data_IF_133715401504
#
_entry.id   IF_133715401504
#
_cell.length_a   1.000
_cell.length_b   1.000
_cell.length_c   1.000
_cell.angle_alpha   90.00
_cell.angle_beta   90.00
_cell.angle_gamma   90.00
#
_symmetry.space_group_name_H-M   'P 1'
#
loop_
_entity.id
_entity.type
_entity.pdbx_description
1 polymer ?
#
# COMPACT_ATOMS: atom_id res chain seq x y z
N UNK A 1 -24.32 16.56 34.50
CA UNK A 1 -23.45 17.03 33.27
C UNK A 1 -22.54 15.65 32.62
N UNK A 2 -23.66 15.01 31.47
CA UNK A 2 -23.24 13.74 31.08
C UNK A 2 -21.94 13.80 29.75
N UNK A 3 -20.60 14.16 30.53
CA UNK A 3 -19.50 14.06 29.72
C UNK A 3 -19.26 13.25 28.53
N UNK A 4 -19.63 13.31 27.42
CA UNK A 4 -19.01 12.60 26.57
C UNK A 4 -17.86 12.54 26.15
N UNK A 5 -17.25 11.97 26.19
CA UNK A 5 -15.43 12.19 25.38
C UNK A 5 -15.31 11.17 24.05
N UNK A 6 -15.07 11.85 22.87
CA UNK A 6 -14.79 11.28 22.02
C UNK A 6 -13.58 11.73 21.06
N UNK A 7 -13.03 11.11 20.57
CA UNK A 7 -12.35 11.15 19.08
C UNK A 7 -11.75 9.70 18.42
N UNK A 8 -10.85 10.41 17.29
CA UNK A 8 -10.73 9.69 15.73
C UNK A 8 -8.83 9.50 15.67
N UNK A 9 -8.58 9.26 15.09
CA UNK A 9 -7.28 8.88 14.63
C UNK A 9 -7.02 8.08 13.45
N UNK A 10 -6.65 8.93 12.01
CA UNK A 10 -6.23 7.98 11.16
C UNK A 10 -4.90 8.37 10.30
N UNK A 11 -4.30 7.54 10.43
CA UNK A 11 -3.09 7.37 9.48
C UNK A 11 -3.56 6.41 8.33
N UNK A 12 -2.17 7.53 7.25
CA UNK A 12 -1.99 6.81 6.19
C UNK A 12 -0.73 6.12 5.65
N UNK A 13 -0.51 4.69 5.29
CA UNK A 13 0.78 4.28 5.19
C UNK A 13 0.71 3.68 3.21
N UNK A 14 2.03 3.49 3.29
CA UNK A 14 2.23 2.82 1.96
C UNK A 14 1.40 1.14 1.56
N UNK A 15 0.83 0.29 2.61
CA UNK A 15 0.31 -0.22 2.87
C UNK A 15 -1.23 -0.19 2.89
N UNK A 16 -2.00 0.66 2.97
CA UNK A 16 -3.69 1.03 3.22
C UNK A 16 -3.76 2.41 4.25
N UNK A 17 -4.49 2.76 4.25
CA UNK A 17 -5.07 3.72 5.47
C UNK A 17 -5.56 3.39 6.62
N UNK A 18 -5.08 3.29 7.84
CA UNK A 18 -5.84 3.00 8.99
C UNK A 18 -6.21 3.89 9.97
N UNK A 19 -7.54 3.96 10.38
CA UNK A 19 -8.21 4.35 11.71
C UNK A 19 -8.49 3.75 12.72
N UNK A 20 -8.33 4.77 13.88
CA UNK A 20 -9.23 4.12 14.96
C UNK A 20 -10.28 4.94 15.93
N UNK A 21 -10.99 4.98 16.37
CA UNK A 21 -12.37 5.78 17.02
C UNK A 21 -12.35 5.38 18.08
N UNK A 22 -12.55 5.99 19.56
CA UNK A 22 -12.77 5.75 20.57
C UNK A 22 -14.06 6.49 21.20
N UNK A 23 -14.90 6.12 22.10
CA UNK A 23 -16.10 6.99 22.47
C UNK A 23 -16.19 6.43 23.79
N UNK A 24 -15.99 7.55 25.03
CA UNK A 24 -16.73 7.29 26.58
C UNK A 24 -17.50 8.08 27.06
N UNK A 25 -18.41 7.44 27.08
CA UNK A 25 -19.91 8.20 28.00
C UNK A 25 -20.04 7.45 29.46
N UNK A 26 -19.49 8.23 30.32
CA UNK A 26 -19.78 7.85 31.87
C UNK A 26 -20.63 7.31 32.43
N UNK A 27 -21.75 6.36 32.21
CA UNK A 27 -22.45 5.58 32.85
C UNK A 27 -23.47 5.31 31.78
N UNK A 28 -22.90 5.00 30.27
CA UNK A 28 -23.78 4.45 29.64
C UNK A 28 -23.14 3.40 29.03
N UNK A 29 -21.94 4.04 28.08
CA UNK A 29 -21.37 2.86 27.39
C UNK A 29 -19.67 3.81 26.90
N UNK A 30 -18.70 2.67 26.40
CA UNK A 30 -17.50 3.17 26.05
C UNK A 30 -17.65 1.83 24.68
N UNK A 31 -17.43 2.53 23.75
CA UNK A 31 -16.89 1.80 22.51
C UNK A 31 -15.35 2.12 22.16
N UNK A 32 -14.82 1.51 21.18
CA UNK A 32 -13.18 1.54 20.56
C UNK A 32 -13.87 0.65 19.21
N UNK A 33 -13.54 1.48 18.08
CA UNK A 33 -13.54 1.60 16.78
C UNK A 33 -12.19 1.25 16.43
N UNK A 34 -12.27 0.17 15.16
CA UNK A 34 -11.11 -0.04 14.35
C UNK A 34 -11.07 -0.25 13.04
N UNK A 35 -10.50 1.01 12.57
CA UNK A 35 -11.02 0.26 10.69
C UNK A 35 -9.26 0.40 9.98
N UNK A 36 -9.64 -0.58 9.19
CA UNK A 36 -8.38 -0.71 8.06
C UNK A 36 -8.62 -0.27 6.76
N UNK A 37 -8.42 0.35 5.77
CA UNK A 37 -9.04 0.24 4.29
C UNK A 37 -7.87 0.42 2.95
N UNK A 38 -7.37 -0.77 2.46
CA UNK A 38 -6.89 -0.92 1.82
C UNK A 38 -6.97 -1.90 0.40
N UNK A 39 -5.76 -2.38 -0.27
CA UNK A 39 -5.99 -3.89 -0.96
C UNK A 39 -4.96 -4.85 -0.29
N UNK A 40 -5.52 -6.13 -0.66
CA UNK A 40 -4.16 -7.29 -0.76
C UNK A 40 -4.08 -8.02 -2.31
N UNK A 41 -2.73 -7.54 -2.32
CA UNK A 41 -2.64 -9.08 -3.37
C UNK A 41 -1.50 -10.12 -3.37
N UNK A 42 -2.33 -11.08 -2.94
CA UNK A 42 -1.61 -12.55 -3.36
C UNK A 42 -1.59 -13.13 -4.45
N UNK A 43 -0.56 -13.51 -4.73
CA UNK A 43 0.19 -14.67 -5.78
C UNK A 43 1.05 -15.84 -5.36
N UNK A 44 1.77 -17.08 -6.28
CA UNK A 44 2.24 -17.80 -5.50
C UNK A 44 3.69 -17.87 -5.41
N UNK A 45 3.78 -15.98 -6.03
CA UNK A 45 5.50 -15.82 -5.28
C UNK A 45 5.36 -14.73 -4.18
N UNK A 46 3.75 -14.64 -3.67
CA UNK A 46 4.28 -13.79 -2.23
C UNK A 46 2.56 -12.77 -2.36
N UNK A 47 2.85 -12.39 -1.03
CA UNK A 47 1.31 -11.26 -1.01
C UNK A 47 2.11 -10.20 -0.38
N UNK A 48 1.27 -8.83 -1.16
CA UNK A 48 1.72 -7.66 -0.68
C UNK A 48 0.45 -6.58 -0.20
N UNK A 49 0.33 -5.72 1.02
CA UNK A 49 -0.76 -5.10 0.85
C UNK A 49 -0.43 -3.82 0.26
N UNK A 50 -1.29 -3.27 -0.28
CA UNK A 50 -1.17 -1.47 -0.93
C UNK A 50 -2.37 -0.64 -0.69
N UNK A 51 -2.22 0.43 -0.76
CA UNK A 51 -3.23 1.48 -1.01
C UNK A 51 -4.76 1.12 -1.65
N UNK A 52 -5.74 1.66 -1.42
CA UNK A 52 -6.89 1.07 -1.55
C UNK A 52 -6.84 1.71 -3.73
N UNK A 53 -6.78 0.69 -4.29
CA UNK A 53 -6.99 1.51 -6.21
C UNK A 53 -8.19 1.43 -6.34
N UNK A 54 -8.50 1.80 -7.02
CA UNK A 54 -9.85 2.57 -7.50
C UNK A 54 -10.09 1.74 -8.62
N UNK A 55 -11.48 0.51 -8.68
CA UNK A 55 -11.78 0.22 -9.86
C UNK A 55 -10.96 -0.88 -10.29
N UNK A 56 -11.10 -1.82 -11.42
CA UNK A 56 -10.45 -2.54 -11.91
C UNK A 56 -9.50 -2.26 -12.62
N UNK A 57 -8.69 -1.68 -12.54
CA UNK A 57 -7.36 -0.34 -12.89
C UNK A 57 -6.24 -1.80 -12.45
N UNK A 58 -5.73 -2.45 -13.28
CA UNK A 58 -4.21 -2.98 -13.63
C UNK A 58 -2.97 -2.90 -12.30
N UNK A 59 -3.35 -4.12 -11.45
CA UNK A 59 -2.07 -3.87 -10.33
C UNK A 59 -0.49 -4.20 -11.12
N UNK A 60 0.45 -3.98 -10.55
CA UNK A 60 1.70 -4.60 -10.54
C UNK A 60 2.35 -5.13 -9.25
N UNK A 61 2.56 -6.31 -9.27
CA UNK A 61 3.62 -6.52 -8.22
C UNK A 61 4.85 -6.60 -8.50
N UNK A 62 5.86 -5.75 -7.81
CA UNK A 62 7.13 -5.74 -7.68
C UNK A 62 7.72 -6.26 -6.89
N UNK A 63 8.82 -6.95 -7.38
CA UNK A 63 9.99 -8.00 -6.42
C UNK A 63 11.31 -7.39 -6.56
N UNK A 64 11.89 -6.93 -5.44
CA UNK A 64 13.14 -7.28 -5.46
C UNK A 64 14.17 -7.76 -4.67
N UNK A 65 13.96 -9.12 -5.27
CA UNK A 65 14.89 -10.04 -4.92
C UNK A 65 15.22 -10.43 -3.14
N UNK A 66 13.66 -9.76 -2.35
CA UNK A 66 13.89 -10.07 -0.73
C UNK A 66 14.35 -8.83 -0.41
N UNK A 67 14.48 -7.40 -0.73
CA UNK A 67 14.91 -6.30 -0.37
C UNK A 67 14.05 -5.47 0.43
N UNK A 68 13.85 -5.46 1.47
CA UNK A 68 12.72 -4.64 2.00
C UNK A 68 12.67 -3.50 2.14
N UNK A 69 11.59 -2.39 2.16
CA UNK A 69 11.98 -0.91 2.73
C UNK A 69 12.17 0.06 1.38
N UNK A 70 12.12 -0.90 -0.18
CA UNK A 70 12.51 0.10 -1.57
C UNK A 70 10.77 0.46 -1.54
N UNK A 71 11.03 2.04 -1.78
CA UNK A 71 10.00 2.63 -2.25
C UNK A 71 10.03 2.25 -3.47
N UNK A 72 8.95 2.32 -4.60
CA UNK A 72 8.33 2.13 -6.19
C UNK A 72 7.03 3.15 -6.25
N UNK A 73 7.48 3.41 -7.68
CA UNK A 73 6.27 3.68 -8.28
C UNK A 73 6.35 5.67 -7.67
N UNK A 74 7.73 6.07 -7.27
CA UNK A 74 7.20 7.32 -6.68
C UNK A 74 6.89 7.54 -5.15
N UNK A 75 7.33 6.62 -4.62
CA UNK A 75 7.04 6.43 -3.06
C UNK A 75 5.56 5.94 -3.30
N UNK A 76 4.80 5.56 -4.03
CA UNK A 76 3.15 4.87 -3.94
C UNK A 76 2.99 3.68 -3.27
N UNK A 77 4.10 2.94 -3.03
CA UNK A 77 4.28 1.91 -2.33
C UNK A 77 5.81 1.52 -2.16
N UNK A 78 5.90 0.39 -0.78
CA UNK A 78 7.15 0.21 -0.41
C UNK A 78 7.15 -1.09 -0.25
N UNK A 79 8.24 -1.98 -0.47
CA UNK A 79 8.56 -3.85 -0.30
C UNK A 79 8.26 -3.84 0.80
N UNK A 80 7.89 -5.22 1.11
CA UNK A 80 7.74 -5.35 2.63
C UNK A 80 8.93 -6.29 2.79
N UNK A 81 8.83 -7.25 4.12
CA UNK A 81 10.03 -7.52 4.71
C UNK A 81 10.48 -8.90 3.33
N UNK A 82 9.70 -9.12 2.69
CA UNK A 82 10.00 -10.06 1.56
C UNK A 82 10.55 -9.39 0.33
N UNK A 83 10.64 -8.30 0.21
CA UNK A 83 11.02 -7.63 -0.73
C UNK A 83 10.11 -7.24 -1.96
N UNK A 84 8.49 -7.46 -1.73
CA UNK A 84 7.72 -7.51 -2.58
C UNK A 84 6.39 -6.24 -2.09
N UNK A 85 6.41 -5.25 -3.03
CA UNK A 85 5.27 -4.06 -2.90
C UNK A 85 4.25 -4.54 -4.20
N UNK A 86 2.93 -3.68 -3.81
CA UNK A 86 1.85 -3.79 -5.30
C UNK A 86 1.25 -2.31 -5.57
N UNK A 87 2.13 -1.83 -6.69
CA UNK A 87 1.21 -0.52 -6.83
C UNK A 87 -0.35 -0.66 -8.33
N UNK A 88 -0.26 0.57 -8.55
CA UNK A 88 -1.03 0.47 -9.63
C UNK A 88 -0.45 0.86 -10.96
N UNK A 89 -0.77 0.21 -11.49
CA UNK A 89 0.04 -0.14 -12.91
C UNK A 89 -0.07 1.13 -13.49
N UNK A 90 -1.22 2.19 -13.66
CA UNK A 90 -2.08 3.08 -14.57
C UNK A 90 -3.12 2.40 -15.01
N UNK A 91 -3.28 3.36 -16.31
CA UNK A 91 -5.05 3.28 -17.12
C UNK A 91 -4.55 2.06 -17.62
N UNK A 92 -5.43 1.13 -18.15
CA UNK A 92 -6.03 -0.28 -18.99
C UNK A 92 -5.50 -0.20 -19.91
N UNK A 93 -5.18 -0.70 -20.98
CA UNK A 93 -4.56 -0.73 -22.22
C UNK A 93 -3.50 0.58 -22.79
N UNK A 94 -3.25 1.03 -21.67
CA UNK A 94 -1.62 1.94 -22.04
C UNK A 94 -0.66 1.69 -21.25
N UNK A 95 0.43 2.10 -21.76
CA UNK A 95 1.88 2.07 -21.40
C UNK A 95 1.78 2.02 -19.88
N UNK A 96 1.84 1.39 -18.82
CA UNK A 96 2.31 1.42 -17.15
C UNK A 96 4.03 1.55 -17.66
N UNK A 97 4.58 3.08 -16.94
CA UNK A 97 5.87 2.84 -16.43
C UNK A 97 5.75 2.71 -14.81
N UNK A 98 6.51 1.22 -14.35
CA UNK A 98 6.41 0.96 -13.18
C UNK A 98 8.17 1.16 -13.34
N UNK A 99 8.92 2.55 -12.21
CA UNK A 99 10.40 2.76 -11.91
C UNK A 99 10.26 2.24 -10.68
N UNK A 100 11.56 1.13 -10.07
CA UNK A 100 12.10 1.54 -8.68
C UNK A 100 12.50 2.88 -9.09
N UNK A 101 12.63 3.27 -7.15
CA UNK A 101 13.35 4.76 -7.38
C UNK A 101 14.68 4.23 -6.88
N UNK A 102 15.61 3.89 -7.80
CA UNK A 102 17.22 4.00 -7.50
C UNK A 102 17.78 4.25 -6.64
N UNK A 103 17.70 5.85 -6.39
CA UNK A 103 18.05 6.78 -5.32
C UNK A 103 17.63 6.59 -3.83
N UNK A 104 16.77 5.59 -3.43
CA UNK A 104 16.20 5.80 -2.00
C UNK A 104 16.34 3.58 -1.83
N UNK A 105 17.55 2.89 -2.76
CA UNK A 105 17.66 1.61 -2.32
C UNK A 105 18.34 1.49 -0.99
N UNK A 106 18.35 0.54 -0.47
CA UNK A 106 19.49 0.69 0.58
C UNK A 106 20.59 0.29 0.30
N UNK A 107 21.63 0.51 1.36
CA UNK A 107 23.17 -0.05 0.90
C UNK A 107 24.15 -0.89 0.39
N UNK A 108 24.12 -1.34 -0.65
CA UNK A 108 24.41 -2.34 -1.52
C UNK A 108 23.46 -3.42 -2.26
N UNK A 109 22.52 -2.79 -2.64
CA UNK A 109 21.79 -3.14 -3.92
C UNK A 109 21.35 -2.19 -5.25
N UNK A 110 21.87 -3.38 -5.82
CA UNK A 110 22.07 -2.90 -7.90
C UNK A 110 21.01 -3.52 -8.47
N UNK A 111 20.39 -2.29 -9.28
CA UNK A 111 19.16 -2.45 -9.69
C UNK A 111 19.42 -2.93 -11.32
N UNK A 112 19.29 -3.82 -12.14
CA UNK A 112 19.74 -3.85 -13.89
C UNK A 112 18.82 -2.99 -14.63
N UNK A 113 17.27 -3.51 -14.35
CA UNK A 113 16.26 -2.84 -14.83
C UNK A 113 15.67 -1.74 -14.65
N UNK A 114 15.71 -0.39 -14.21
CA UNK A 114 14.96 0.15 -13.14
C UNK A 114 13.62 0.64 -13.66
N UNK A 115 13.22 0.82 -14.59
CA UNK A 115 12.00 1.13 -15.89
C UNK A 115 11.55 -0.37 -16.34
N UNK A 116 10.26 -0.89 -15.68
CA UNK A 116 9.84 -2.32 -17.04
C UNK A 116 8.74 -1.28 -17.68
N UNK A 117 8.07 -1.38 -18.32
CA UNK A 117 6.85 -0.03 -18.87
C UNK A 117 6.41 -2.02 -20.09
N UNK A 118 5.22 -2.00 -19.14
CA UNK A 118 4.53 -2.80 -19.80
C UNK A 118 2.78 -2.42 -19.95
N UNK A 119 2.09 -2.63 -20.92
CA UNK A 119 0.77 -2.56 -21.01
C UNK A 119 -0.19 -3.53 -20.62
N UNK A 120 -0.83 -3.20 -19.49
CA UNK A 120 -1.86 -4.01 -19.07
C UNK A 120 -3.01 -4.59 -19.59
N UNK A 121 -4.13 -5.46 -19.05
CA UNK A 121 -5.61 -4.98 -19.84
C UNK A 121 -5.90 -5.05 -18.08
N UNK A 122 -7.45 -4.69 -18.52
CA UNK A 122 -7.96 -4.28 -17.09
C UNK A 122 -8.12 -5.46 -15.87
N UNK A 123 -7.95 -5.17 -15.41
CA UNK A 123 -8.44 -6.41 -14.05
C UNK A 123 -7.29 -7.15 -13.71
N UNK A 124 -6.16 -7.12 -14.57
CA UNK A 124 -4.60 -7.36 -14.50
C UNK A 124 -3.94 -6.90 -13.63
#
# INVERSE_FOLDING_TARGET
SSNSFSGNIQSRLPYGQAGADFTLQPGQYRSLGLNWYGSLTATAHGAAFSQSMAGNEPRMMIDTGGVAGVPVNSGNGVTNRFGIAVVSAGSSYRPGDSSVDVSALPAGVDVTDPVVSQVLTEGA
#
